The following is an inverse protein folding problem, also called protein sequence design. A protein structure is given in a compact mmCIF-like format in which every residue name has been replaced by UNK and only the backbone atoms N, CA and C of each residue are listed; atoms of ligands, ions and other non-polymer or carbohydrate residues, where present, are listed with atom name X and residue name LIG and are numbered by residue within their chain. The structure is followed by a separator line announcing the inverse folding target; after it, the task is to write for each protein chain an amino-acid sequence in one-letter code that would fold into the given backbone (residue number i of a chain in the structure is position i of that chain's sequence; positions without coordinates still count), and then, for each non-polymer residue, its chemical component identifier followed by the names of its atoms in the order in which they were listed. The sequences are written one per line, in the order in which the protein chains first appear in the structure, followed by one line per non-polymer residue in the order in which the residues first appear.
data_IF_616024455012
#
_entry.id   IF_616024455012
#
_cell.length_a   1.000
_cell.length_b   1.000
_cell.length_c   1.000
_cell.angle_alpha   90.00
_cell.angle_beta   90.00
_cell.angle_gamma   90.00
#
_symmetry.space_group_name_H-M   'P 1'
#
loop_
_entity.id
_entity.type
_entity.pdbx_description
1 polymer ?
#
# COMPACT_ATOMS: atom_id res chain seq x y z
N UNK A 1 -13.34 25.93 -43.25
CA UNK A 1 -14.03 24.74 -42.32
C UNK A 1 -15.48 25.53 -41.71
N UNK A 2 -16.05 24.81 -41.58
CA UNK A 2 -17.68 25.42 -41.10
C UNK A 2 -17.50 25.39 -39.36
N UNK A 3 -17.40 26.34 -38.78
CA UNK A 3 -17.57 25.79 -37.29
C UNK A 3 -18.10 25.59 -36.82
N UNK A 4 -17.88 24.06 -35.43
CA UNK A 4 -18.91 23.36 -34.94
C UNK A 4 -20.01 24.62 -34.61
N UNK A 5 -21.27 23.98 -34.53
CA UNK A 5 -22.17 25.05 -33.58
C UNK A 5 -22.78 24.03 -32.27
N UNK A 6 -23.10 25.08 -31.37
CA UNK A 6 -23.36 24.22 -30.06
C UNK A 6 -24.29 23.47 -29.75
N UNK A 7 -24.86 22.16 -29.41
CA UNK A 7 -25.76 21.28 -29.27
C UNK A 7 -26.77 22.21 -28.68
N UNK A 8 -26.70 23.24 -27.96
CA UNK A 8 -27.23 23.72 -26.92
C UNK A 8 -28.47 24.99 -28.13
N UNK A 9 -27.51 25.57 -28.77
CA UNK A 9 -28.22 26.28 -29.47
C UNK A 9 -28.84 25.96 -30.85
N UNK A 10 -28.43 24.54 -30.97
CA UNK A 10 -29.56 23.96 -32.33
C UNK A 10 -31.19 23.25 -31.82
N UNK A 11 -30.73 22.49 -29.90
CA UNK A 11 -31.95 22.60 -29.18
C UNK A 11 -33.16 23.34 -28.96
N UNK A 12 -32.28 24.90 -29.23
CA UNK A 12 -33.19 26.02 -28.63
C UNK A 12 -33.55 26.59 -30.00
N UNK A 13 -33.14 26.50 -31.18
CA UNK A 13 -33.88 27.04 -32.23
C UNK A 13 -33.72 25.94 -33.26
N UNK A 14 -35.23 24.94 -33.50
CA UNK A 14 -35.09 24.23 -34.01
C UNK A 14 -35.30 24.56 -35.94
N UNK A 15 -35.37 25.82 -36.43
CA UNK A 15 -35.50 26.45 -37.50
C UNK A 15 -34.24 26.60 -38.31
N UNK A 16 -33.15 27.15 -36.70
CA UNK A 16 -31.87 27.42 -37.45
C UNK A 16 -31.12 26.29 -37.17
N UNK A 17 -31.78 24.71 -37.05
CA UNK A 17 -31.13 23.22 -36.78
C UNK A 17 -31.25 22.92 -38.14
N UNK A 18 -32.79 23.05 -39.05
CA UNK A 18 -32.94 22.44 -39.90
C UNK A 18 -32.25 23.32 -40.98
N UNK A 19 -32.12 24.31 -41.04
CA UNK A 19 -31.17 25.51 -41.72
C UNK A 19 -29.77 24.89 -41.71
N UNK A 20 -29.10 25.00 -40.68
CA UNK A 20 -27.80 24.07 -40.64
C UNK A 20 -28.00 23.14 -41.30
N UNK A 21 -28.36 22.13 -40.71
CA UNK A 21 -28.59 21.00 -41.45
C UNK A 21 -28.34 20.91 -42.75
N UNK A 22 -29.23 21.85 -43.40
CA UNK A 22 -29.66 21.63 -44.83
C UNK A 22 -28.35 22.31 -45.29
N UNK A 23 -27.46 23.53 -45.33
CA UNK A 23 -26.19 24.13 -45.42
C UNK A 23 -25.34 23.33 -45.10
N UNK A 24 -24.80 22.25 -44.26
CA UNK A 24 -23.87 21.34 -44.27
C UNK A 24 -24.12 20.15 -45.02
N UNK A 25 -25.16 19.78 -45.22
CA UNK A 25 -25.31 18.37 -45.81
C UNK A 25 -25.85 18.11 -46.74
N UNK A 26 -26.72 19.51 -47.98
CA UNK A 26 -26.59 19.64 -48.79
C UNK A 26 -26.25 20.43 -49.82
N UNK A 27 -25.98 21.88 -49.21
CA UNK A 27 -25.78 23.25 -49.70
C UNK A 27 -23.58 23.15 -49.82
N UNK A 28 -23.01 22.71 -48.51
CA UNK A 28 -21.77 23.05 -48.34
C UNK A 28 -21.03 21.66 -48.29
N UNK A 29 -19.59 22.15 -48.78
CA UNK A 29 -18.77 21.18 -48.27
C UNK A 29 -18.17 21.61 -46.37
N UNK A 30 -17.58 20.29 -46.15
CA UNK A 30 -16.96 20.44 -44.63
C UNK A 30 -15.96 21.61 -45.03
N UNK A 31 -15.45 22.39 -45.68
CA UNK A 31 -14.19 23.55 -45.78
C UNK A 31 -15.01 24.36 -46.20
N UNK A 32 -16.65 24.81 -46.54
CA UNK A 32 -17.07 25.77 -46.90
C UNK A 32 -17.42 26.34 -47.79
N UNK A 33 -17.16 25.04 -49.06
CA UNK A 33 -17.04 25.37 -50.43
C UNK A 33 -18.71 24.78 -50.85
N UNK A 34 -19.19 25.67 -51.51
CA UNK A 34 -20.87 24.87 -52.80
C UNK A 34 -20.78 23.57 -52.98
N UNK A 35 -21.27 23.06 -53.19
CA UNK A 35 -21.81 21.90 -53.46
C UNK A 35 -22.68 21.88 -55.00
N UNK A 36 -23.02 22.53 -55.00
CA UNK A 36 -23.99 23.28 -56.43
C UNK A 36 -22.64 23.34 -57.78
N UNK A 37 -21.59 24.12 -57.58
CA UNK A 37 -20.78 23.93 -58.30
C UNK A 37 -19.67 23.05 -58.61
N UNK A 38 -19.27 21.68 -58.12
CA UNK A 38 -18.70 20.40 -58.19
C UNK A 38 -19.83 19.67 -59.50
N UNK A 39 -20.76 19.59 -59.48
CA UNK A 39 -21.88 19.19 -60.13
C UNK A 39 -21.37 19.20 -61.89
N UNK A 40 -20.92 21.14 -62.18
CA UNK A 40 -20.61 21.92 -63.44
C UNK A 40 -19.26 21.20 -64.44
N UNK A 41 -19.28 20.18 -65.29
CA UNK A 41 -18.41 19.60 -66.09
C UNK A 41 -17.19 20.51 -66.41
N UNK A 42 -17.56 22.03 -67.21
CA UNK A 42 -16.79 23.04 -67.04
C UNK A 42 -15.76 23.55 -65.63
N UNK A 43 -16.50 23.27 -65.07
CA UNK A 43 -15.56 23.52 -63.71
C UNK A 43 -14.77 22.12 -62.78
N UNK A 44 -15.05 21.16 -63.33
CA UNK A 44 -14.37 19.85 -63.24
C UNK A 44 -12.82 20.32 -63.85
N UNK A 45 -13.34 20.43 -65.47
CA UNK A 45 -11.98 20.70 -66.11
C UNK A 45 -11.61 21.71 -65.64
N UNK A 46 -11.78 22.79 -65.27
CA UNK A 46 -10.93 24.08 -64.80
C UNK A 46 -10.16 23.66 -63.63
N UNK A 47 -10.32 22.70 -62.76
CA UNK A 47 -9.85 22.15 -61.73
C UNK A 47 -9.01 21.32 -61.87
N UNK A 48 -9.00 20.70 -62.62
CA UNK A 48 -7.80 19.39 -63.55
C UNK A 48 -6.99 20.23 -64.23
N UNK A 49 -7.11 21.24 -65.08
CA UNK A 49 -6.32 22.33 -65.68
C UNK A 49 -5.38 22.88 -64.62
N UNK A 50 -6.21 23.25 -63.33
CA UNK A 50 -5.65 23.94 -62.09
C UNK A 50 -4.75 23.03 -60.90
N UNK A 51 -5.40 21.48 -61.39
CA UNK A 51 -4.80 20.81 -60.62
C UNK A 51 -3.06 20.52 -61.44
N UNK A 52 -3.35 20.10 -62.64
CA UNK A 52 -1.88 20.45 -63.68
C UNK A 52 -1.03 21.49 -63.61
N UNK A 53 -1.61 22.57 -63.70
CA UNK A 53 -0.86 23.94 -63.56
C UNK A 53 -0.08 23.97 -61.93
N UNK A 54 -0.29 23.39 -60.93
CA UNK A 54 0.00 23.01 -59.97
C UNK A 54 0.73 21.91 -59.50
N UNK A 55 0.60 20.98 -60.17
CA UNK A 55 1.68 19.43 -60.58
C UNK A 55 3.01 20.48 -61.50
N UNK A 56 2.62 20.75 -62.53
CA UNK A 56 3.65 21.64 -63.30
C UNK A 56 4.78 22.88 -62.03
N UNK A 57 4.25 23.33 -61.57
CA UNK A 57 4.93 23.87 -60.41
C UNK A 57 5.26 23.80 -59.57
N UNK A 58 5.21 22.73 -58.35
CA UNK A 58 5.22 21.89 -57.64
C UNK A 58 6.39 20.72 -58.43
N UNK A 59 6.98 20.39 -59.07
CA UNK A 59 7.62 19.51 -60.10
C UNK A 59 8.82 20.81 -60.63
N UNK A 60 8.77 21.88 -60.82
CA UNK A 60 9.51 23.14 -61.06
C UNK A 60 10.30 23.46 -59.63
N UNK A 61 9.68 23.63 -58.57
CA UNK A 61 9.90 23.83 -57.19
C UNK A 61 10.85 22.84 -56.80
N UNK A 62 10.58 21.40 -56.87
CA UNK A 62 11.14 20.29 -56.10
C UNK A 62 12.62 19.76 -57.33
N UNK A 63 12.24 20.31 -58.14
CA UNK A 63 13.68 20.49 -59.30
C UNK A 63 14.74 21.71 -58.81
N UNK A 64 14.40 23.34 -58.66
CA UNK A 64 15.14 23.91 -58.18
C UNK A 64 15.53 23.56 -56.97
N UNK A 65 15.19 23.50 -55.50
CA UNK A 65 15.35 22.57 -54.16
C UNK A 65 16.19 22.08 -54.56
N UNK A 66 15.68 20.90 -55.41
CA UNK A 66 17.18 19.69 -55.83
C UNK A 66 18.13 19.91 -56.44
N UNK A 67 18.78 20.85 -57.09
CA UNK A 67 19.46 21.53 -57.49
C UNK A 67 20.22 22.37 -56.85
N UNK A 68 19.56 23.32 -55.92
CA UNK A 68 19.94 24.27 -54.85
C UNK A 68 20.80 23.27 -53.96
N UNK A 69 20.05 22.64 -53.34
CA UNK A 69 20.79 21.66 -52.32
C UNK A 69 21.92 20.41 -53.12
N UNK A 70 21.76 20.24 -54.43
CA UNK A 70 23.51 19.76 -55.03
C UNK A 70 24.45 20.90 -54.83
N UNK A 71 24.03 21.95 -55.55
CA UNK A 71 25.37 23.04 -55.30
C UNK A 71 26.15 23.67 -53.94
N UNK A 72 24.89 23.38 -52.78
CA UNK A 72 25.67 23.92 -51.82
C UNK A 72 25.55 23.31 -50.82
N UNK A 73 25.15 22.04 -50.79
CA UNK A 73 25.67 21.09 -49.88
C UNK A 73 26.82 20.03 -50.23
N UNK A 74 27.87 20.20 -48.84
CA UNK A 74 28.96 20.24 -49.08
C UNK A 74 29.20 18.53 -49.29
N UNK A 75 28.18 17.81 -48.85
CA UNK A 75 28.23 16.05 -48.34
C UNK A 75 27.39 15.21 -49.72
N UNK A 76 27.16 16.34 -51.15
CA UNK A 76 26.02 16.06 -51.90
C UNK A 76 26.97 14.91 -53.40
N UNK A 77 27.89 14.61 -52.84
CA UNK A 77 29.05 13.88 -53.24
C UNK A 77 29.06 14.36 -55.15
N UNK A 78 28.77 16.02 -55.51
CA UNK A 78 29.17 16.58 -56.85
C UNK A 78 31.08 16.67 -56.61
N UNK A 79 31.66 16.11 -57.69
CA UNK A 79 32.68 17.07 -58.45
C UNK A 79 32.85 18.14 -57.56
N UNK A 80 33.81 18.78 -57.87
CA UNK A 80 33.76 20.64 -57.21
C UNK A 80 33.99 21.30 -58.51
N UNK A 81 34.32 20.56 -60.10
CA UNK A 81 34.42 21.36 -61.30
C UNK A 81 32.52 21.05 -61.97
N UNK A 82 32.46 20.41 -61.41
CA UNK A 82 30.26 20.24 -61.49
C UNK A 82 29.44 21.80 -60.34
N UNK A 83 30.14 21.90 -59.41
CA UNK A 83 29.81 22.68 -58.80
C UNK A 83 29.27 24.11 -58.85
N UNK A 84 30.56 24.67 -59.14
CA UNK A 84 29.90 26.31 -60.04
C UNK A 84 28.89 26.15 -61.13
N UNK A 85 29.17 25.65 -62.00
CA UNK A 85 28.23 25.70 -63.03
C UNK A 85 26.47 25.19 -62.87
N UNK A 86 26.41 24.50 -61.83
CA UNK A 86 25.35 23.70 -61.01
C UNK A 86 24.98 25.42 -59.97
N UNK A 87 25.90 25.50 -59.30
CA UNK A 87 25.63 26.88 -58.23
C UNK A 87 25.08 28.18 -58.56
N UNK A 88 25.34 28.40 -60.28
CA UNK A 88 24.95 29.39 -61.21
C UNK A 88 23.82 29.52 -61.45
N UNK A 89 23.89 28.06 -62.49
CA UNK A 89 22.41 28.31 -62.78
C UNK A 89 21.00 28.00 -61.43
N UNK A 90 21.36 27.65 -60.73
CA UNK A 90 20.55 27.32 -59.70
C UNK A 90 20.54 28.68 -59.09
N UNK A 91 21.29 29.93 -58.91
CA UNK A 91 21.11 31.42 -58.55
C UNK A 91 19.67 31.53 -59.54
N UNK A 92 20.53 31.76 -61.05
CA UNK A 92 19.76 32.38 -61.84
C UNK A 92 17.99 31.45 -62.15
N UNK A 93 17.98 30.41 -62.21
CA UNK A 93 16.59 30.08 -61.65
C UNK A 93 15.91 30.42 -60.89
N UNK A 94 16.53 30.77 -59.38
CA UNK A 94 16.10 31.27 -58.58
C UNK A 94 15.38 33.03 -58.44
N UNK A 95 16.41 33.76 -59.02
CA UNK A 95 16.49 35.04 -59.24
C UNK A 95 15.19 35.65 -60.46
N UNK A 96 15.33 34.39 -61.24
CA UNK A 96 13.68 34.87 -62.51
C UNK A 96 13.16 33.70 -62.38
N UNK A 97 12.17 33.79 -61.06
CA UNK A 97 10.54 33.08 -61.49
C UNK A 97 9.78 33.24 -62.73
N UNK A 98 9.45 34.22 -63.34
CA UNK A 98 8.60 34.83 -64.05
C UNK A 98 8.87 34.71 -65.83
N UNK A 99 9.99 34.52 -66.31
CA UNK A 99 10.57 34.33 -67.38
C UNK A 99 9.90 33.16 -68.17
N UNK A 100 9.49 32.13 -67.29
CA UNK A 100 8.82 30.73 -67.82
C UNK A 100 6.94 30.96 -67.41
N UNK A 101 6.58 32.01 -67.20
CA UNK A 101 5.04 32.67 -67.22
C UNK A 101 4.55 33.13 -68.32
N UNK A 102 5.41 34.19 -68.96
CA UNK A 102 5.36 35.39 -70.22
C UNK A 102 6.34 35.23 -71.33
N UNK A 103 6.11 34.55 -72.00
CA UNK A 103 6.26 34.51 -73.67
C UNK A 103 7.05 35.85 -74.62
N UNK A 104 7.18 36.78 -73.46
CA UNK A 104 7.41 37.98 -74.04
C UNK A 104 8.64 38.67 -74.07
N UNK A 105 9.52 38.44 -74.86
CA UNK A 105 10.87 38.92 -74.94
C UNK A 105 11.21 40.33 -74.86
N UNK A 106 11.14 40.70 -73.35
CA UNK A 106 12.36 41.82 -72.62
C UNK A 106 13.80 41.79 -72.66
N UNK A 107 14.10 43.06 -73.61
CA UNK A 107 15.78 42.27 -74.03
C UNK A 107 16.67 42.42 -73.02
N UNK A 108 16.38 42.17 -72.21
CA UNK A 108 17.47 42.35 -70.89
C UNK A 108 17.24 40.69 -70.36
N UNK A 109 16.45 39.46 -70.59
CA UNK A 109 16.61 38.35 -70.79
C UNK A 109 17.32 37.49 -71.92
N UNK A 110 17.15 38.57 -72.56
CA UNK A 110 18.11 37.72 -74.03
C UNK A 110 19.59 38.22 -73.89
N UNK A 111 20.09 38.96 -73.23
CA UNK A 111 21.59 39.48 -73.01
C UNK A 111 22.05 38.57 -71.49
N UNK A 112 21.08 38.59 -70.83
CA UNK A 112 21.25 37.53 -69.92
C UNK A 112 21.74 36.20 -70.31
N UNK A 113 20.89 35.75 -71.14
CA UNK A 113 21.00 34.49 -71.25
C UNK A 113 22.28 34.22 -72.70
N UNK A 114 22.33 34.85 -73.35
CA UNK A 114 23.94 35.14 -74.25
C UNK A 114 25.12 35.09 -73.11
N UNK A 115 25.12 35.58 -71.46
CA UNK A 115 26.04 35.88 -71.19
C UNK A 115 26.30 34.16 -70.24
N UNK A 116 25.15 33.81 -70.02
CA UNK A 116 25.28 32.74 -69.51
C UNK A 116 25.25 31.06 -70.11
N UNK A 117 25.17 31.16 -71.28
CA UNK A 117 25.17 30.09 -72.26
C UNK A 117 26.73 29.18 -72.22
N UNK A 118 27.61 29.90 -72.01
CA UNK A 118 28.82 28.61 -71.64
C UNK A 118 28.78 27.77 -70.65
N UNK A 119 28.29 28.65 -69.12
CA UNK A 119 28.08 27.75 -68.10
C UNK A 119 26.79 27.10 -68.34
N UNK A 120 25.62 27.07 -69.07
CA UNK A 120 24.42 26.73 -69.12
C UNK A 120 24.54 25.16 -70.48
N UNK A 121 25.99 25.42 -71.36
CA UNK A 121 26.01 24.21 -71.95
C UNK A 121 27.27 22.94 -71.30
N UNK A 122 27.86 23.55 -70.14
CA UNK A 122 28.59 23.26 -69.51
C UNK A 122 27.87 22.01 -68.64
N UNK A 123 26.70 22.91 -68.35
CA UNK A 123 25.70 22.33 -66.94
C UNK A 123 25.03 21.12 -67.92
N UNK A 124 24.46 21.27 -69.29
CA UNK A 124 24.18 20.28 -69.80
C UNK A 124 25.25 19.12 -69.85
N UNK A 125 26.69 19.13 -70.70
CA UNK A 125 27.19 18.37 -70.77
C UNK A 125 27.75 17.36 -69.21
N UNK A 126 27.58 18.20 -68.53
CA UNK A 126 27.66 17.57 -66.75
C UNK A 126 26.09 16.39 -66.39
N UNK A 127 25.48 17.10 -67.01
CA UNK A 127 24.15 16.05 -66.53
C UNK A 127 24.30 14.98 -66.10
N UNK A 128 24.77 14.28 -66.80
CA UNK A 128 24.89 12.74 -66.67
C UNK A 128 25.50 12.33 -64.90
N UNK A 129 26.39 13.48 -64.37
CA UNK A 129 26.89 12.79 -63.33
C UNK A 129 25.85 13.86 -62.20
N UNK A 130 25.03 14.68 -62.70
CA UNK A 130 24.18 15.18 -61.47
C UNK A 130 22.97 13.87 -61.56
N UNK A 131 22.48 13.31 -62.09
CA UNK A 131 21.63 11.97 -62.05
C UNK A 131 21.79 11.13 -61.22
N UNK A 132 22.61 10.67 -60.55
CA UNK A 132 22.72 9.84 -59.34
C UNK A 132 22.49 10.67 -57.83
N UNK A 133 23.43 12.03 -57.59
CA UNK A 133 23.32 12.37 -56.51
C UNK A 133 21.52 13.29 -56.71
N UNK A 134 21.31 13.67 -58.00
CA UNK A 134 19.69 14.05 -57.30
C UNK A 134 18.57 12.91 -57.29
N UNK A 135 19.12 11.73 -57.66
CA UNK A 135 17.88 10.83 -57.86
C UNK A 135 18.36 10.59 -56.22
N UNK A 136 19.87 10.22 -55.28
CA UNK A 136 19.40 10.34 -53.85
C UNK A 136 19.01 11.44 -52.96
N UNK A 137 19.05 12.66 -53.68
CA UNK A 137 18.61 13.86 -53.13
C UNK A 137 16.47 13.78 -53.11
N UNK A 138 16.39 12.86 -53.67
CA UNK A 138 14.84 12.58 -53.97
C UNK A 138 14.67 11.54 -53.00
N UNK A 139 15.15 10.50 -53.53
CA UNK A 139 15.01 9.43 -52.53
C UNK A 139 15.00 9.64 -51.03
N UNK A 140 15.80 10.33 -50.75
CA UNK A 140 15.88 10.37 -49.04
C UNK A 140 14.97 11.43 -48.98
N UNK A 141 14.41 12.43 -49.59
CA UNK A 141 13.48 13.14 -49.35
C UNK A 141 12.26 12.60 -49.24
N UNK A 142 11.68 11.65 -50.62
CA UNK A 142 11.04 10.65 -50.51
C UNK A 142 11.02 9.63 -49.19
N UNK A 143 11.76 9.53 -48.45
CA UNK A 143 12.25 8.51 -47.47
C UNK A 143 11.55 8.81 -45.98
N UNK A 144 11.95 10.30 -45.83
CA UNK A 144 11.32 11.62 -45.08
C UNK A 144 10.80 11.81 -44.95
N UNK A 145 9.55 12.04 -46.07
CA UNK A 145 8.09 11.87 -45.74
C UNK A 145 7.25 10.71 -45.60
N UNK A 146 7.59 9.40 -46.06
CA UNK A 146 7.37 8.61 -45.56
C UNK A 146 7.55 7.92 -44.00
N UNK A 147 9.00 9.02 -43.10
CA UNK A 147 8.97 8.61 -42.10
C UNK A 147 8.14 9.37 -41.25
N UNK A 148 8.39 10.64 -41.43
CA UNK A 148 7.17 11.70 -40.91
C UNK A 148 5.40 10.75 -41.25
N UNK A 149 5.19 10.64 -42.17
CA UNK A 149 3.74 9.59 -42.36
C UNK A 149 3.57 8.84 -41.35
N UNK A 150 4.61 7.76 -40.78
CA UNK A 150 4.44 6.71 -40.48
C UNK A 150 4.83 7.00 -38.71
N UNK A 151 5.35 7.97 -38.21
CA UNK A 151 6.20 8.22 -37.33
C UNK A 151 4.91 8.44 -36.16
N UNK A 152 4.10 6.93 -35.53
CA UNK A 152 3.46 7.05 -34.40
C UNK A 152 2.46 5.79 -35.11
N UNK A 153 2.29 4.92 -36.40
CA UNK A 153 1.47 4.00 -36.35
C UNK A 153 1.75 2.61 -36.04
N UNK A 154 3.13 2.66 -35.44
CA UNK A 154 3.40 2.46 -34.06
C UNK A 154 3.15 1.57 -33.52
N UNK A 155 2.58 0.74 -32.89
CA UNK A 155 1.64 0.49 -31.80
C UNK A 155 2.32 1.06 -30.54
N UNK A 156 1.35 1.65 -29.69
CA UNK A 156 1.87 1.94 -28.12
C UNK A 156 2.47 0.59 -27.66
N UNK A 157 3.43 0.46 -27.85
CA UNK A 157 4.36 -1.38 -26.86
C UNK A 157 6.06 -1.14 -27.35
N UNK A 158 6.66 -0.14 -26.96
CA UNK A 158 8.20 -0.40 -26.47
C UNK A 158 8.42 1.15 -26.43
N UNK A 159 8.19 1.69 -24.76
CA UNK A 159 9.55 2.23 -23.80
C UNK A 159 10.44 1.76 -24.13
N UNK A 160 11.73 1.64 -25.27
CA UNK A 160 12.97 1.75 -25.04
C UNK A 160 13.66 2.94 -24.68
N UNK A 161 13.86 3.55 -24.03
CA UNK A 161 15.23 4.95 -23.48
C UNK A 161 16.98 4.29 -23.78
N UNK A 162 17.09 5.11 -24.45
CA UNK A 162 18.75 5.09 -24.72
C UNK A 162 18.81 4.57 -26.12
N UNK A 163 19.94 5.53 -26.55
CA UNK A 163 20.72 5.92 -27.71
C UNK A 163 22.36 6.14 -27.57
N UNK A 164 23.37 6.12 -28.01
CA UNK A 164 23.58 5.62 -29.40
C UNK A 164 24.84 4.01 -29.62
N UNK A 165 24.83 2.99 -30.22
CA UNK A 165 25.97 3.32 -31.56
C UNK A 165 25.78 1.95 -32.67
N UNK A 166 26.63 1.98 -33.87
CA UNK A 166 25.98 1.37 -34.95
C UNK A 166 26.35 0.43 -35.20
N UNK A 167 25.60 -0.91 -35.57
CA UNK A 167 26.40 -2.27 -36.02
C UNK A 167 25.12 -2.86 -36.66
N UNK A 168 25.81 -2.87 -38.39
CA UNK A 168 24.52 -3.78 -39.27
C UNK A 168 24.22 -4.87 -38.99
N UNK A 169 23.17 -5.41 -38.83
CA UNK A 169 22.99 -6.77 -39.27
C UNK A 169 21.29 -7.02 -39.86
N UNK A 170 21.41 -7.12 -41.14
CA UNK A 170 20.16 -7.72 -42.05
C UNK A 170 19.35 -8.69 -41.19
N UNK A 171 18.12 -7.94 -41.17
CA UNK A 171 17.04 -9.00 -41.05
C UNK A 171 15.85 -8.62 -42.34
N UNK A 172 15.99 -9.06 -44.08
CA UNK A 172 15.41 -8.91 -44.76
C UNK A 172 13.84 -9.57 -44.55
N UNK A 173 13.42 -8.84 -43.40
CA UNK A 173 11.65 -8.83 -43.10
C UNK A 173 11.05 -9.07 -44.88
N UNK A 174 10.23 -10.43 -44.95
CA UNK A 174 10.23 -10.83 -46.40
C UNK A 174 8.82 -10.00 -46.60
N UNK A 175 8.71 -9.32 -47.92
CA UNK A 175 7.82 -8.46 -48.24
C UNK A 175 6.26 -9.26 -48.11
N UNK A 176 5.16 -8.87 -47.33
CA UNK A 176 4.11 -8.86 -47.97
C UNK A 176 3.68 -7.45 -48.61
N UNK A 177 3.57 -7.96 -49.60
CA UNK A 177 2.96 -6.84 -50.50
C UNK A 177 1.74 -6.15 -50.13
N UNK A 178 1.35 -5.47 -49.18
CA UNK A 178 0.39 -4.72 -49.21
C UNK A 178 0.47 -3.79 -50.08
N UNK A 179 -0.33 -3.42 -50.50
CA UNK A 179 -0.59 -2.59 -51.79
C UNK A 179 -0.32 -0.86 -51.34
N UNK A 180 0.82 -0.12 -51.81
CA UNK A 180 1.05 1.16 -51.06
C UNK A 180 0.50 1.91 -50.89
N UNK A 181 -0.20 2.08 -50.13
CA UNK A 181 -1.35 3.10 -49.93
C UNK A 181 -0.83 4.24 -50.04
N UNK A 182 -1.18 5.33 -50.54
CA UNK A 182 -0.74 6.58 -50.99
C UNK A 182 0.06 7.65 -50.19
N UNK A 183 1.29 8.28 -49.95
CA UNK A 183 2.04 8.41 -48.96
C UNK A 183 0.96 9.55 -48.52
N UNK A 184 0.53 10.42 -49.49
CA UNK A 184 -0.48 11.33 -49.46
C UNK A 184 -1.75 11.31 -48.38
N UNK A 185 -2.84 10.16 -48.93
CA UNK A 185 -3.81 10.05 -47.62
C UNK A 185 -3.19 9.26 -46.56
N UNK A 186 -2.10 8.87 -46.08
CA UNK A 186 -1.45 8.69 -45.07
C UNK A 186 -0.95 9.68 -44.26
N UNK A 187 -0.66 10.72 -44.98
CA UNK A 187 0.18 12.27 -44.49
C UNK A 187 -1.08 12.97 -44.18
N UNK A 188 -2.47 13.18 -44.96
CA UNK A 188 -3.74 13.86 -44.63
C UNK A 188 -4.32 13.02 -43.66
N UNK A 189 -4.40 11.68 -43.52
CA UNK A 189 -4.83 11.04 -42.43
C UNK A 189 -4.28 11.16 -40.90
N UNK A 190 -3.06 11.28 -40.88
CA UNK A 190 -2.20 11.98 -39.98
C UNK A 190 -1.92 13.47 -39.32
N UNK A 191 -2.42 14.04 -40.82
CA UNK A 191 -2.73 15.81 -40.12
C UNK A 191 -4.07 15.86 -39.60
N UNK A 192 -4.91 15.32 -39.78
CA UNK A 192 -6.09 14.94 -39.54
C UNK A 192 -6.33 14.24 -37.76
N UNK A 193 -5.47 13.80 -37.61
CA UNK A 193 -5.30 13.07 -36.51
C UNK A 193 -4.60 13.81 -35.37
N UNK A 194 -3.56 14.54 -36.10
CA UNK A 194 -2.60 15.87 -35.21
C UNK A 194 -3.13 17.15 -34.84
N UNK A 195 -4.30 17.41 -36.17
CA UNK A 195 -5.15 18.40 -35.85
C UNK A 195 -6.36 17.81 -34.55
N UNK A 196 -6.87 16.71 -34.76
CA UNK A 196 -7.75 16.41 -33.37
C UNK A 196 -7.23 16.12 -32.28
N UNK A 197 -6.27 15.99 -32.20
CA UNK A 197 -5.28 15.86 -31.18
C UNK A 197 -5.15 17.50 -30.39
N UNK A 198 -4.66 18.16 -31.41
CA UNK A 198 -4.08 19.58 -30.64
C UNK A 198 -5.48 20.65 -30.62
N UNK A 199 -6.38 20.50 -30.98
CA UNK A 199 -7.67 21.72 -30.75
C UNK A 199 -9.12 20.53 -30.16
N UNK A 200 -8.95 19.38 -29.56
CA UNK A 200 -9.93 18.70 -28.92
C UNK A 200 -9.22 18.19 -27.45
N UNK A 201 -8.37 17.10 -27.43
CA UNK A 201 -7.72 16.07 -26.27
C UNK A 201 -6.87 17.28 -25.71
N UNK A 202 -6.07 18.35 -26.25
CA UNK A 202 -5.13 18.77 -25.57
C UNK A 202 -5.81 19.61 -24.59
N UNK A 203 -7.21 20.49 -25.30
CA UNK A 203 -7.89 21.43 -24.46
C UNK A 203 -9.06 20.79 -23.44
N UNK A 204 -9.37 19.85 -23.71
CA UNK A 204 -10.50 18.59 -23.01
C UNK A 204 -9.17 18.17 -21.80
N UNK A 205 -8.05 17.64 -21.85
CA UNK A 205 -7.62 16.87 -21.16
C UNK A 205 -6.99 18.39 -20.32
N UNK A 206 -6.80 19.32 -20.47
CA UNK A 206 -6.17 20.67 -19.86
C UNK A 206 -7.42 20.89 -18.81
N UNK A 207 -8.38 21.14 -19.52
CA UNK A 207 -9.99 21.63 -18.48
C UNK A 207 -10.33 20.75 -17.80
N UNK A 208 -10.27 19.28 -17.73
CA UNK A 208 -9.78 18.25 -16.85
C UNK A 208 -9.25 19.00 -15.72
N UNK A 209 -7.80 18.48 -16.00
CA UNK A 209 -6.67 18.66 -14.98
C UNK A 209 -7.07 20.17 -13.79
N UNK A 210 -7.46 21.06 -14.84
CA UNK A 210 -7.92 22.53 -14.18
C UNK A 210 -9.04 22.06 -13.36
N UNK A 211 -10.27 21.33 -13.51
CA UNK A 211 -11.43 21.25 -12.48
C UNK A 211 -10.71 20.40 -11.62
N UNK A 212 -10.22 18.97 -11.73
CA UNK A 212 -10.05 17.99 -10.55
C UNK A 212 -8.38 18.87 -9.33
N UNK A 213 -7.65 19.60 -10.05
CA UNK A 213 -6.98 20.93 -8.92
C UNK A 213 -7.75 21.92 -8.18
N UNK A 214 -9.06 22.55 -9.32
CA UNK A 214 -9.78 22.95 -8.40
C UNK A 214 -10.51 22.21 -7.17
N UNK A 215 -11.01 20.88 -7.25
CA UNK A 215 -11.89 20.40 -6.59
C UNK A 215 -10.53 19.90 -5.69
N UNK A 216 -9.46 19.33 -6.10
CA UNK A 216 -8.13 19.46 -5.00
C UNK A 216 -7.78 20.67 -4.02
N UNK A 217 -7.85 21.96 -4.13
CA UNK A 217 -7.96 23.16 -3.81
C UNK A 217 -9.05 22.69 -2.74
N UNK A 218 -10.18 22.93 -2.93
CA UNK A 218 -11.67 23.00 -2.39
C UNK A 218 -11.57 21.89 -1.26
N UNK A 219 -11.41 20.69 -1.12
CA UNK A 219 -11.08 19.49 -0.34
C UNK A 219 -10.37 20.09 0.66
N UNK A 220 -8.90 20.61 0.59
CA UNK A 220 -8.05 21.18 1.05
C UNK A 220 -8.28 21.81 2.01
N UNK A 221 -8.94 22.98 1.38
CA UNK A 221 -9.84 24.34 1.93
C UNK A 221 -11.04 23.64 3.51
N UNK A 222 -11.60 22.82 2.91
CA UNK A 222 -12.77 22.45 3.90
C UNK A 222 -11.89 21.33 5.13
N UNK A 223 -10.79 20.69 4.35
CA UNK A 223 -10.07 20.16 5.85
C UNK A 223 -9.07 21.00 6.33
N UNK A 224 -8.70 22.44 5.96
CA UNK A 224 -8.36 22.84 7.02
C UNK A 224 -9.14 23.82 7.69
N UNK A 225 -10.17 24.06 7.79
CA UNK A 225 -11.31 24.91 7.81
C UNK A 225 -11.83 23.41 9.44
N UNK A 226 -12.05 22.55 9.01
CA UNK A 226 -12.20 21.71 10.07
C UNK A 226 -11.21 21.64 11.24
N UNK A 227 -9.90 21.41 10.73
CA UNK A 227 -8.92 21.12 11.93
C UNK A 227 -8.36 22.65 12.24
N UNK A 228 -9.09 23.89 12.21
CA UNK A 228 -9.13 25.14 12.68
C UNK A 228 -10.33 24.69 13.67
N UNK A 229 -10.97 24.08 13.65
CA UNK A 229 -13.30 24.23 14.07
C UNK A 229 -12.13 23.32 15.40
N UNK A 230 -11.55 22.40 14.89
CA UNK A 230 -11.13 21.35 16.20
C UNK A 230 -10.03 21.83 17.06
N UNK A 231 -9.12 22.77 16.54
CA UNK A 231 -7.80 23.11 17.30
C UNK A 231 -8.92 23.98 18.56
N UNK A 232 -9.66 24.89 17.70
CA UNK A 232 -10.84 26.03 18.25
C UNK A 232 -11.42 25.35 19.64
N UNK A 233 -11.98 23.93 19.16
CA UNK A 233 -13.09 23.72 20.37
C UNK A 233 -12.29 22.71 21.58
N UNK A 234 -11.19 22.38 21.35
CA UNK A 234 -10.30 21.26 21.90
C UNK A 234 -9.36 22.05 22.34
N UNK A 235 -8.52 23.07 22.18
CA UNK A 235 -7.61 23.67 22.88
C UNK A 235 -7.28 25.26 23.07
N UNK A 236 -7.61 25.93 21.99
CA UNK A 236 -7.73 27.38 22.10
C UNK A 236 -9.02 28.02 21.94
N UNK A 237 -9.91 27.36 22.11
CA UNK A 237 -10.95 27.99 22.27
C UNK A 237 -11.20 29.00 23.71
N UNK A 238 -11.93 29.76 23.98
CA UNK A 238 -12.08 30.55 25.39
C UNK A 238 -12.53 29.50 26.23
N UNK A 239 -13.65 28.52 25.72
CA UNK A 239 -14.43 27.51 26.88
C UNK A 239 -13.23 26.39 27.00
N UNK A 240 -12.80 25.85 26.52
CA UNK A 240 -11.28 25.23 26.28
C UNK A 240 -10.58 25.53 27.38
N UNK A 241 -10.29 26.72 27.50
CA UNK A 241 -9.28 27.27 28.47
C UNK A 241 -9.65 27.32 29.22
N UNK A 242 -11.39 27.70 29.86
CA UNK A 242 -11.32 28.16 30.59
C UNK A 242 -11.73 26.92 31.87
N UNK A 243 -12.06 26.06 31.09
CA UNK A 243 -12.46 24.27 31.69
C UNK A 243 -10.68 23.96 31.55
N UNK A 244 -10.08 24.06 31.70
CA UNK A 244 -8.12 23.60 31.49
C UNK A 244 -8.34 24.15 32.69
N UNK A 245 -7.98 25.77 32.82
CA UNK A 245 -7.55 26.36 33.91
C UNK A 245 -8.43 26.18 35.38
N UNK A 246 -9.45 25.79 34.93
CA UNK A 246 -10.58 25.68 35.98
C UNK A 246 -10.22 24.41 36.50
N UNK A 247 -9.97 23.23 35.99
CA UNK A 247 -9.42 22.12 36.19
C UNK A 247 -8.06 22.43 36.88
N UNK A 248 -6.78 22.66 36.54
CA UNK A 248 -5.49 23.29 37.17
C UNK A 248 -5.87 23.49 38.68
N UNK A 249 -6.92 24.75 38.51
CA UNK A 249 -7.36 24.88 40.23
C UNK A 249 -7.58 24.73 41.00
N UNK A 250 -8.79 23.90 40.42
CA UNK A 250 -9.42 22.60 41.35
C UNK A 250 -8.12 21.65 41.88
N UNK A 251 -7.23 20.95 41.04
CA UNK A 251 -5.95 20.50 41.32
C UNK A 251 -5.17 20.97 42.75
N UNK A 252 -4.99 21.93 42.36
CA UNK A 252 -4.07 22.58 43.24
C UNK A 252 -4.82 23.22 44.38
N UNK A 253 -5.93 23.30 44.53
CA UNK A 253 -6.88 23.08 45.86
C UNK A 253 -6.88 22.02 46.69
N UNK A 254 -7.08 20.92 45.57
CA UNK A 254 -7.38 19.54 46.27
C UNK A 254 -5.97 19.27 46.91
N UNK A 255 -4.65 19.60 46.62
CA UNK A 255 -3.48 19.11 46.62
C UNK A 255 -3.22 19.88 48.16
N UNK A 256 -3.91 20.99 48.08
CA UNK A 256 -4.40 22.09 49.07
C UNK A 256 -4.84 21.63 50.54
N UNK A 257 -5.75 20.73 50.27
CA UNK A 257 -6.31 20.10 50.88
C UNK A 257 -6.13 18.67 51.92
N UNK A 258 -5.12 17.73 50.40
CA UNK A 258 -4.08 16.91 50.97
C UNK A 258 -3.77 17.27 52.19
N UNK A 259 -2.57 18.28 51.60
CA UNK A 259 -1.51 19.03 52.42
C UNK A 259 -2.39 19.24 54.28
N UNK A 260 -3.64 19.66 54.02
CA UNK A 260 -4.27 19.94 55.51
C UNK A 260 -4.32 18.41 56.23
N UNK A 261 -5.15 17.71 55.11
CA UNK A 261 -5.34 16.60 56.10
C UNK A 261 -4.05 15.77 56.52
N UNK A 262 -3.09 15.83 55.95
CA UNK A 262 -1.67 14.88 56.40
C UNK A 262 -0.98 16.24 57.58
N UNK A 263 -1.16 17.26 57.59
CA UNK A 263 -1.10 18.25 59.19
C UNK A 263 -1.77 17.97 60.06
N UNK A 264 -3.21 17.71 59.83
CA UNK A 264 -4.27 17.40 60.84
C UNK A 264 -4.29 15.83 61.59
N UNK A 265 -3.33 14.87 60.42
CA UNK A 265 -3.50 13.82 60.51
C UNK A 265 -2.32 13.47 61.92
N UNK A 266 -1.55 14.35 61.30
CA UNK A 266 -0.10 14.66 62.51
C UNK A 266 -0.29 15.04 63.77
N UNK A 267 -1.24 15.99 63.47
CA UNK A 267 -1.47 16.63 64.66
C UNK A 267 -2.46 15.48 65.91
N UNK A 268 -3.37 15.09 65.48
CA UNK A 268 -4.06 14.12 65.76
C UNK A 268 -2.90 12.87 66.20
N UNK A 269 -2.05 12.11 65.68
CA UNK A 269 -0.93 11.29 65.94
C UNK A 269 -0.26 11.39 67.15
N UNK A 270 0.07 13.39 67.35
CA UNK A 270 0.79 13.97 67.87
C UNK A 270 0.23 13.77 69.38
N UNK A 271 -1.06 14.07 69.14
CA UNK A 271 -1.79 13.80 70.77
C UNK A 271 -2.39 12.62 71.19
N UNK A 272 -2.05 11.70 70.81
CA UNK A 272 -2.61 10.04 70.97
C UNK A 272 -1.11 9.33 71.49
N UNK A 273 -0.21 9.79 70.36
CA UNK A 273 1.45 9.35 70.89
C UNK A 273 2.38 10.40 71.83
N UNK A 274 2.38 10.68 72.70
CA UNK A 274 2.26 11.25 73.87
C UNK A 274 3.73 10.38 73.91
N UNK A 275 4.72 11.04 74.49
CA UNK A 275 6.07 10.86 74.68
C UNK A 275 6.23 9.41 75.79
N UNK A 276 5.10 9.78 76.88
CA UNK A 276 5.09 8.52 78.06
C UNK A 276 4.10 7.02 77.18
N UNK A 277 3.40 7.44 75.95
CA UNK A 277 2.73 6.20 75.59
C UNK A 277 3.26 5.75 74.65
N UNK A 278 4.45 6.65 73.54
CA UNK A 278 5.36 5.93 73.17
C UNK A 278 6.42 5.07 73.72
N UNK A 279 7.09 5.90 74.72
CA UNK A 279 7.92 4.75 75.63
C UNK A 279 7.17 3.91 76.53
N UNK A 280 6.42 3.85 76.97
CA UNK A 280 5.20 2.39 77.09
C UNK A 280 4.96 1.54 76.18
N UNK A 281 4.96 1.79 74.92
CA UNK A 281 4.77 0.77 73.82
C UNK A 281 6.64 0.45 74.10
N UNK A 282 7.17 1.33 73.67
CA UNK A 282 8.46 0.97 73.71
C UNK A 282 9.51 -0.03 74.57
N UNK A 283 8.32 -0.40 76.16
CA UNK A 283 8.97 -1.55 77.39
C UNK A 283 8.00 -1.89 76.35
N UNK A 284 6.88 -2.07 76.46
CA UNK A 284 6.48 -3.57 76.07
C UNK A 284 6.93 -4.58 74.96
N UNK A 285 7.47 -3.62 73.80
CA UNK A 285 8.07 -4.33 72.88
C UNK A 285 9.32 -5.35 72.93
N UNK A 286 10.43 -4.46 74.05
CA UNK A 286 10.98 -4.63 74.50
C UNK A 286 10.55 -6.12 75.72
N UNK A 287 10.10 -6.13 76.07
CA UNK A 287 9.24 -7.34 77.01
C UNK A 287 8.70 -8.54 76.08
N UNK A 288 7.67 -8.05 74.96
CA UNK A 288 7.30 -9.32 73.81
C UNK A 288 8.66 -9.80 73.22
N UNK A 289 10.16 -9.00 72.60
CA UNK A 289 11.13 -9.37 72.44
C UNK A 289 11.64 -10.48 73.70
N UNK A 290 11.69 -10.05 74.35
CA UNK A 290 12.29 -10.85 75.59
C UNK A 290 11.57 -12.23 76.09
N UNK A 291 10.47 -12.44 75.81
CA UNK A 291 9.50 -13.33 76.12
C UNK A 291 9.66 -14.17 75.00
N UNK A 292 10.13 -13.51 73.80
CA UNK A 292 10.03 -14.48 72.64
C UNK A 292 11.51 -14.86 72.48
N UNK A 293 12.69 -14.10 73.19
CA UNK A 293 13.47 -15.00 72.79
C UNK A 293 13.70 -16.20 73.92
N UNK A 294 13.03 -16.11 75.18
CA UNK A 294 12.49 -17.15 76.31
C UNK A 294 11.84 -18.16 75.81
N UNK A 295 10.99 -17.88 74.95
CA UNK A 295 10.30 -19.22 74.26
C UNK A 295 10.95 -20.20 73.34
N UNK A 296 11.80 -18.71 72.58
CA UNK A 296 13.22 -19.84 71.42
C UNK A 296 14.00 -20.59 72.43
N UNK A 297 14.24 -20.52 73.55
CA UNK A 297 15.32 -21.06 74.26
C UNK A 297 14.60 -22.30 74.58
N UNK A 298 13.52 -21.97 75.70
CA UNK A 298 12.74 -23.40 75.87
C UNK A 298 12.08 -24.04 74.81
N UNK A 299 11.88 -23.69 73.87
CA UNK A 299 11.51 -24.31 72.70
C UNK A 299 12.92 -25.43 72.01
N UNK A 300 14.49 -24.32 72.32
CA UNK A 300 15.29 -25.14 72.09
C UNK A 300 15.76 -26.53 72.55
N UNK A 301 15.77 -25.95 74.36
CA UNK A 301 15.78 -27.50 75.24
C UNK A 301 14.76 -28.26 75.29
N UNK A 302 13.48 -27.98 74.64
CA UNK A 302 12.73 -29.17 74.47
C UNK A 302 13.32 -29.88 73.70
N UNK A 303 13.75 -29.25 72.34
CA UNK A 303 14.07 -29.91 71.03
C UNK A 303 15.63 -30.90 71.36
N UNK A 304 16.20 -30.42 72.52
CA UNK A 304 17.50 -30.78 72.45
C UNK A 304 16.79 -32.31 73.85
N UNK A 305 16.30 -32.21 74.09
CA UNK A 305 16.01 -33.13 75.31
C UNK A 305 14.50 -34.44 74.06
N UNK A 306 13.78 -33.60 73.47
CA UNK A 306 13.60 -34.64 72.14
C UNK A 306 14.24 -35.38 71.42
N UNK A 307 15.32 -34.77 70.87
CA UNK A 307 16.91 -35.73 70.50
C UNK A 307 17.29 -36.14 71.82
N UNK A 308 17.61 -36.07 72.32
CA UNK A 308 17.28 -37.68 73.61
C UNK A 308 16.88 -38.35 73.65
N UNK A 309 15.46 -38.48 72.75
CA UNK A 309 14.29 -39.09 72.90
C UNK A 309 14.99 -40.21 71.81
N UNK A 310 14.95 -39.48 70.36
CA UNK A 310 15.31 -39.81 69.47
C UNK A 310 16.04 -40.71 68.87
N UNK A 311 17.54 -40.25 69.38
CA UNK A 311 18.95 -41.19 69.50
C UNK A 311 19.21 -42.21 70.34
N UNK A 312 17.59 -42.69 71.03
CA UNK A 312 17.95 -43.68 71.72
C UNK A 312 16.68 -44.68 70.66
N UNK A 313 16.33 -44.28 69.79
CA UNK A 313 15.23 -45.09 68.55
C UNK A 313 16.41 -45.44 67.26
N UNK A 314 17.06 -44.43 67.01
CA UNK A 314 18.28 -44.72 65.89
C UNK A 314 19.42 -45.45 66.25
N UNK A 315 19.65 -46.46 67.01
CA UNK A 315 21.06 -46.73 68.13
C UNK A 315 21.58 -48.23 67.06
N UNK A 316 21.69 -48.49 65.79
CA UNK A 316 22.40 -49.46 65.32
C UNK A 316 23.70 -49.38 64.84
N UNK A 317 24.94 -49.91 66.04
CA UNK A 317 26.15 -50.26 65.50
C UNK A 317 27.07 -49.51 65.88
N UNK A 318 27.82 -49.37 66.97
CA UNK A 318 29.08 -48.53 66.45
C UNK A 318 29.62 -47.93 67.95
N UNK A 319 30.78 -48.75 67.98
CA UNK A 319 31.85 -48.31 68.99
C UNK A 319 32.16 -47.11 69.18
N UNK A 320 32.19 -46.04 70.26
CA UNK A 320 32.67 -45.44 71.33
C UNK A 320 32.42 -44.18 71.87
N UNK A 321 33.45 -44.30 73.14
CA UNK A 321 33.22 -43.18 73.99
C UNK A 321 31.88 -42.28 75.12
N UNK A 322 31.85 -43.06 76.35
CA UNK A 322 32.12 -42.84 77.34
C UNK A 322 30.95 -41.20 77.74
N UNK A 323 30.42 -41.76 79.23
CA UNK A 323 29.87 -41.39 80.18
C UNK A 323 27.93 -40.94 79.92
N UNK A 324 27.27 -40.97 80.75
CA UNK A 324 25.76 -40.44 81.69
C UNK A 324 24.96 -41.75 80.59
N UNK A 325 24.96 -42.79 80.58
CA UNK A 325 23.99 -43.73 80.60
C UNK A 325 23.46 -44.06 81.94
N UNK A 326 22.39 -43.17 82.40
CA UNK A 326 21.74 -43.29 83.52
C UNK A 326 20.53 -42.57 83.83
N UNK A 327 19.17 -42.91 82.55
CA UNK A 327 17.82 -43.09 83.22
C UNK A 327 17.12 -43.34 82.23
N UNK A 328 17.39 -43.49 80.79
CA UNK A 328 16.68 -44.15 80.01
C UNK A 328 16.51 -45.54 79.47
N UNK A 329 16.05 -45.81 80.53
CA UNK A 329 15.44 -47.39 80.75
C UNK A 329 14.15 -48.06 80.79
N UNK A 330 13.24 -47.11 81.04
CA UNK A 330 11.58 -47.38 80.65
C UNK A 330 10.95 -48.08 80.16
N UNK A 331 11.47 -46.56 79.08
CA UNK A 331 10.75 -46.88 77.33
C UNK A 331 11.33 -47.74 76.54
N UNK A 332 12.33 -48.48 76.37
CA UNK A 332 13.23 -49.40 75.88
C UNK A 332 12.16 -50.54 76.20
N UNK A 333 12.17 -50.89 77.63
CA UNK A 333 11.48 -51.84 77.98
C UNK A 333 9.67 -52.24 77.88
N UNK A 334 9.51 -50.88 77.32
CA UNK A 334 7.56 -50.84 77.37
C UNK A 334 7.58 -50.98 75.57
N UNK A 335 8.52 -50.41 74.99
CA UNK A 335 8.88 -51.02 73.53
C UNK A 335 8.61 -52.14 72.97
N UNK A 336 9.33 -53.11 73.70
CA UNK A 336 9.83 -54.33 73.53
C UNK A 336 8.35 -55.18 74.03
N UNK A 337 7.71 -54.75 74.77
CA UNK A 337 6.89 -55.36 75.68
C UNK A 337 5.24 -55.31 74.27
N UNK A 338 5.13 -53.60 73.78
CA UNK A 338 4.54 -53.62 72.58
C UNK A 338 5.24 -54.16 71.45
N UNK A 339 5.94 -54.47 71.02
CA UNK A 339 6.60 -55.05 69.68
C UNK A 339 6.39 -56.70 69.98
N UNK A 340 6.34 -57.38 71.39
CA UNK A 340 5.80 -59.04 71.29
C UNK A 340 4.15 -58.58 71.50
N UNK A 341 3.41 -57.56 72.10
CA UNK A 341 1.36 -57.85 71.67
C UNK A 341 1.48 -57.75 70.28
N UNK A 342 2.35 -56.97 69.90
CA UNK A 342 1.98 -56.56 68.19
C UNK A 342 1.70 -58.07 67.35
N UNK A 343 3.17 -58.65 67.82
CA UNK A 343 3.19 -60.42 66.79
C UNK A 343 1.89 -60.94 67.44
N UNK A 344 2.22 -61.17 68.58
CA UNK A 344 0.85 -62.30 69.52
C UNK A 344 -0.80 -61.72 69.09
N UNK A 345 -0.67 -60.23 68.49
CA UNK A 345 -2.16 -59.98 67.76
C UNK A 345 -2.03 -59.99 66.32
N UNK A 346 -0.86 -60.52 65.70
CA UNK A 346 -0.90 -60.37 64.50
C UNK A 346 -0.55 -62.30 63.96
N UNK A 347 -0.42 -62.82 65.01
CA UNK A 347 -0.59 -64.39 65.31
C UNK A 347 -1.82 -64.75 65.29
N UNK A 348 -2.63 -64.04 66.26
CA UNK A 348 -4.18 -64.27 66.62
C UNK A 348 -4.96 -64.05 65.57
N UNK A 349 -4.48 -62.80 64.90
CA UNK A 349 -5.54 -62.23 63.87
C UNK A 349 -5.52 -63.11 62.80
N UNK A 350 -4.13 -64.20 62.35
CA UNK A 350 -4.03 -64.98 61.17
C UNK A 350 -4.59 -66.32 61.09
N UNK A 351 -5.08 -66.39 62.86
CA UNK A 351 -5.78 -67.70 63.13
C UNK A 351 -7.10 -67.29 63.29
N UNK A 352 -7.54 -66.07 63.45
CA UNK A 352 -9.11 -65.88 63.11
C UNK A 352 -9.27 -65.67 61.86
N UNK A 353 -8.31 -65.27 60.84
CA UNK A 353 -8.87 -64.88 59.14
C UNK A 353 -8.40 -66.06 58.91
N UNK A 354 -7.78 -67.51 59.21
CA UNK A 354 -8.02 -69.06 58.76
C UNK A 354 -9.31 -69.22 59.40
N UNK A 355 -10.08 -69.21 60.39
CA UNK A 355 -11.06 -69.50 60.66
C UNK A 355 -12.35 -68.95 60.28
N UNK A 356 -12.27 -67.77 59.59
CA UNK A 356 -13.96 -67.15 58.82
C UNK A 356 -13.77 -66.91 57.29
N UNK A 357 -13.39 -68.19 56.75
CA UNK A 357 -13.22 -68.57 55.20
C UNK A 357 -15.02 -69.66 55.33
N UNK A 358 -16.06 -69.04 55.62
CA UNK A 358 -17.26 -69.47 55.42
C UNK A 358 -18.48 -68.57 55.79
N UNK A 359 -18.82 -66.99 55.31
CA UNK A 359 -19.80 -66.91 54.92
C UNK A 359 -20.30 -65.45 53.91
N UNK A 360 -20.05 -64.91 52.34
CA UNK A 360 -21.18 -63.88 51.96
C UNK A 360 -20.66 -62.04 52.55
N UNK A 361 -19.46 -61.76 52.02
CA UNK A 361 -19.98 -60.90 50.33
C UNK A 361 -20.95 -59.67 50.67
N UNK A 362 -20.11 -58.36 50.77
CA UNK A 362 -20.65 -56.82 50.41
C UNK A 362 -20.60 -56.37 51.53
N UNK A 363 -19.95 -54.96 51.56
CA UNK A 363 -19.94 -53.91 50.39
C UNK A 363 -18.52 -53.15 50.68
N UNK A 364 -17.75 -52.32 49.91
CA UNK A 364 -17.89 -51.17 49.43
C UNK A 364 -16.77 -50.66 48.33
N UNK A 365 -16.45 -49.92 47.79
CA UNK A 365 -16.13 -49.57 46.89
C UNK A 365 -16.49 -48.00 47.27
N UNK A 366 -14.80 -46.82 47.39
CA UNK A 366 -15.66 -45.52 47.27
C UNK A 366 -14.33 -44.25 47.78
N UNK A 367 -13.21 -44.90 47.84
CA UNK A 367 -12.06 -44.30 47.80
C UNK A 367 -10.79 -43.49 47.11
N UNK A 368 -11.43 -43.02 45.71
CA UNK A 368 -10.69 -42.29 44.69
C UNK A 368 -11.30 -40.97 44.27
N UNK A 369 -12.95 -40.38 44.87
CA UNK A 369 -13.36 -39.38 44.74
C UNK A 369 -13.17 -38.15 44.53
N UNK A 370 -12.13 -38.26 46.14
CA UNK A 370 -12.14 -36.83 46.87
C UNK A 370 -10.47 -36.44 47.17
N UNK A 371 -9.73 -36.94 46.05
CA UNK A 371 -8.64 -36.31 45.54
C UNK A 371 -7.90 -35.02 44.28
N UNK A 372 -9.22 -34.91 43.79
CA UNK A 372 -9.13 -34.05 42.40
C UNK A 372 -9.83 -32.63 42.63
N UNK A 373 -10.54 -32.53 43.49
CA UNK A 373 -11.69 -31.21 43.74
C UNK A 373 -11.01 -30.02 44.85
N UNK A 374 -9.82 -30.21 45.08
CA UNK A 374 -9.53 -28.88 46.07
C UNK A 374 -8.05 -28.28 44.86
N UNK A 375 -8.50 -27.96 43.94
CA UNK A 375 -7.45 -27.08 43.08
C UNK A 375 -8.45 -25.86 42.42
N UNK A 376 -9.73 -25.96 41.75
CA UNK A 376 -10.13 -25.22 41.12
C UNK A 376 -11.02 -24.02 41.60
N UNK A 377 -10.78 -24.08 42.98
CA UNK A 377 -12.02 -22.51 44.04
C UNK A 377 -10.84 -21.48 44.12
N UNK A 378 -10.34 -20.97 42.61
CA UNK A 378 -9.38 -19.64 43.02
C UNK A 378 -9.79 -18.86 42.34
N UNK A 379 -10.32 -19.13 40.72
CA UNK A 379 -10.79 -18.38 39.64
C UNK A 379 -12.08 -17.83 39.43
N UNK A 380 -12.42 -16.70 39.73
CA UNK A 380 -13.85 -15.99 39.86
C UNK A 380 -13.99 -15.78 38.20
N UNK A 381 -14.66 -17.01 37.74
CA UNK A 381 -15.23 -16.84 36.19
C UNK A 381 -17.17 -15.88 36.45
N UNK A 382 -17.13 -15.57 35.80
CA UNK A 382 -18.25 -14.34 35.35
C UNK A 382 -19.43 -15.02 34.60
N UNK A 383 -18.95 -16.18 33.97
CA UNK A 383 -20.11 -16.70 33.22
C UNK A 383 -19.44 -18.13 32.06
N UNK A 384 -20.37 -18.85 31.94
CA UNK A 384 -19.72 -20.33 30.81
C UNK A 384 -20.37 -19.82 29.55
N UNK A 385 -19.86 -19.76 28.60
CA UNK A 385 -20.42 -19.54 27.31
C UNK A 385 -20.07 -20.54 26.34
N UNK A 386 -20.95 -21.16 25.58
CA UNK A 386 -20.95 -22.25 24.48
C UNK A 386 -20.49 -21.14 23.04
N UNK A 387 -19.63 -22.23 22.45
CA UNK A 387 -18.34 -22.00 21.34
C UNK A 387 -19.43 -21.28 19.98
N UNK A 388 -20.64 -22.16 19.96
CA UNK A 388 -21.83 -22.05 19.13
C UNK A 388 -22.12 -20.52 19.30
N UNK A 389 -22.19 -19.68 20.41
CA UNK A 389 -22.64 -17.96 20.35
C UNK A 389 -21.36 -16.75 20.23
N UNK A 390 -19.96 -17.56 20.49
CA UNK A 390 -19.10 -16.64 20.22
C UNK A 390 -19.08 -16.26 18.65
N UNK A 391 -18.64 -15.06 18.42
CA UNK A 391 -17.99 -14.70 16.92
C UNK A 391 -16.50 -15.53 16.43
N UNK A 392 -16.52 -15.53 15.11
CA UNK A 392 -14.78 -15.64 14.95
C UNK A 392 -14.50 -14.95 14.32
N UNK A 393 -13.09 -14.45 13.93
CA UNK A 393 -12.81 -13.38 13.25
C UNK A 393 -11.78 -14.29 12.31
N UNK A 394 -11.63 -14.12 11.39
CA UNK A 394 -10.97 -15.25 10.40
C UNK A 394 -9.41 -14.59 10.21
N UNK A 395 -9.27 -13.17 10.39
CA UNK A 395 -8.02 -12.55 10.09
C UNK A 395 -7.34 -12.09 11.34
N UNK A 396 -7.89 -12.43 12.59
CA UNK A 396 -6.95 -12.52 14.26
C UNK A 396 -7.39 -13.75 14.65
N UNK A 397 -7.29 -14.59 14.30
CA UNK A 397 -7.82 -16.63 14.27
C UNK A 397 -8.35 -16.30 15.96
N UNK A 398 -9.48 -15.63 16.07
CA UNK A 398 -10.01 -15.42 17.58
C UNK A 398 -11.48 -15.29 17.78
N UNK A 399 -11.79 -16.21 18.76
CA UNK A 399 -13.26 -16.12 19.24
C UNK A 399 -13.51 -14.74 20.05
N UNK A 400 -14.35 -14.38 19.81
CA UNK A 400 -14.99 -12.89 20.51
C UNK A 400 -16.53 -13.36 20.56
N UNK A 401 -16.48 -12.36 21.94
CA UNK A 401 -18.05 -12.80 22.85
C UNK A 401 -18.26 -10.90 23.19
N UNK A 402 -19.52 -10.59 23.39
CA UNK A 402 -19.85 -8.79 24.04
C UNK A 402 -19.89 -9.15 25.43
N UNK A 403 -18.88 -7.54 26.39
CA UNK A 403 -18.56 -8.25 27.74
C UNK A 403 -19.91 -7.15 27.88
N UNK A 404 -19.99 -6.60 29.60
CA UNK A 404 -21.09 -6.19 29.78
C UNK A 404 -20.60 -4.67 29.84
N UNK A 405 -19.11 -4.83 30.08
CA UNK A 405 -18.09 -3.08 30.56
C UNK A 405 -18.21 -2.08 28.69
N UNK A 406 -18.76 -2.96 27.87
CA UNK A 406 -19.30 -2.61 26.44
C UNK A 406 -17.77 -2.78 25.85
N UNK A 407 -17.02 -3.71 26.08
CA UNK A 407 -15.68 -4.47 25.39
C UNK A 407 -15.83 -5.97 24.58
N UNK A 408 -15.35 -6.18 24.51
CA UNK A 408 -15.21 -7.86 24.27
C UNK A 408 -14.59 -8.74 24.47
N UNK A 409 -14.77 -9.83 24.98
CA UNK A 409 -13.89 -11.02 25.63
C UNK A 409 -13.93 -11.66 24.40
N UNK A 410 -11.99 -12.19 24.28
CA UNK A 410 -11.49 -12.80 23.40
C UNK A 410 -10.42 -13.87 23.45
N UNK A 411 -10.49 -14.97 23.00
CA UNK A 411 -9.51 -16.05 23.02
C UNK A 411 -8.68 -16.49 21.53
N UNK A 412 -7.94 -17.10 21.46
CA UNK A 412 -7.21 -17.57 20.07
C UNK A 412 -7.70 -18.87 19.93
N UNK A 413 -7.35 -19.36 18.39
CA UNK A 413 -7.56 -20.68 18.46
C UNK A 413 -6.49 -21.68 18.26
N UNK A 414 -5.68 -20.71 18.42
CA UNK A 414 -4.62 -21.79 19.13
C UNK A 414 -4.59 -22.55 20.43
N UNK A 415 -4.74 -21.32 21.53
CA UNK A 415 -5.08 -21.84 23.06
C UNK A 415 -6.16 -22.45 23.40
N UNK A 416 -7.23 -22.38 22.38
CA UNK A 416 -8.58 -22.98 22.66
C UNK A 416 -8.23 -24.62 21.86
N UNK A 417 -7.15 -24.85 21.14
CA UNK A 417 -6.53 -25.83 20.81
C UNK A 417 -6.06 -27.22 21.52
N UNK A 418 -4.97 -25.79 22.33
CA UNK A 418 -3.60 -26.23 23.57
C UNK A 418 -4.77 -26.64 24.52
N UNK A 419 -5.83 -25.95 24.68
CA UNK A 419 -6.80 -26.59 25.73
C UNK A 419 -6.99 -25.86 26.92
N UNK A 420 -6.61 -24.18 26.51
CA UNK A 420 -7.13 -22.99 27.22
C UNK A 420 -8.41 -22.80 27.32
N UNK A 421 -8.97 -22.85 27.94
CA UNK A 421 -10.91 -22.93 28.16
C UNK A 421 -11.05 -21.15 28.73
N UNK A 422 -10.56 -20.63 29.22
CA UNK A 422 -10.67 -19.12 30.20
C UNK A 422 -10.54 -17.83 28.88
N UNK A 423 -11.76 -17.42 28.23
CA UNK A 423 -11.54 -16.15 27.17
C UNK A 423 -11.42 -14.90 28.76
N UNK A 424 -10.56 -13.88 28.11
CA UNK A 424 -10.42 -12.55 28.73
C UNK A 424 -11.08 -11.50 27.75
N UNK A 425 -11.35 -10.23 29.21
CA UNK A 425 -11.90 -9.01 28.69
C UNK A 425 -10.66 -7.99 28.80
N UNK A 426 -10.21 -7.34 27.94
CA UNK A 426 -8.55 -6.68 28.57
C UNK A 426 -8.86 -5.23 28.73
N UNK A 427 -10.65 -5.08 29.16
CA UNK A 427 -10.87 -3.68 29.69
C UNK A 427 -11.78 -3.75 30.82
N UNK A 428 -12.19 -4.85 31.42
CA UNK A 428 -12.48 -5.20 32.85
C UNK A 428 -12.34 -6.25 33.27
N UNK A 429 -10.95 -6.67 33.23
CA UNK A 429 -10.73 -8.18 33.73
C UNK A 429 -11.24 -9.14 33.93
N UNK A 430 -12.67 -9.22 33.74
CA UNK A 430 -13.46 -10.34 33.62
C UNK A 430 -13.20 -11.68 32.92
N UNK A 431 -13.34 -12.98 33.22
CA UNK A 431 -13.16 -14.04 32.64
C UNK A 431 -13.97 -14.87 32.53
N UNK A 432 -14.84 -15.35 30.96
CA UNK A 432 -15.95 -16.27 31.48
C UNK A 432 -14.93 -17.16 30.83
N UNK A 433 -15.69 -18.71 30.70
CA UNK A 433 -15.18 -20.15 30.59
C UNK A 433 -16.25 -20.74 28.90
N UNK A 434 -14.96 -20.82 27.77
CA UNK A 434 -15.84 -21.37 26.99
C UNK A 434 -15.72 -22.55 26.62
N UNK A 435 -17.33 -23.10 26.21
CA UNK A 435 -17.59 -24.67 25.94
C UNK A 435 -17.40 -25.02 25.05
N UNK A 436 -16.66 -26.20 24.02
CA UNK A 436 -16.05 -26.57 22.93
C UNK A 436 -15.83 -27.64 23.11
N UNK A 437 -16.72 -28.69 21.56
CA UNK A 437 -15.83 -29.69 21.52
C UNK A 437 -14.99 -29.40 20.12
N UNK A 438 -13.22 -30.01 19.82
CA UNK A 438 -12.79 -30.18 19.17
C UNK A 438 -12.81 -29.93 17.55
N UNK A 439 -14.27 -30.94 17.47
CA UNK A 439 -15.06 -30.60 15.99
C UNK A 439 -15.10 -29.33 15.38
N UNK A 440 -15.95 -28.20 16.55
CA UNK A 440 -16.67 -27.53 16.07
C UNK A 440 -15.73 -26.10 16.15
N UNK A 441 -13.95 -26.15 16.25
CA UNK A 441 -13.32 -25.41 16.27
C UNK A 441 -12.71 -25.28 14.49
N UNK A 442 -12.68 -23.65 13.78
CA UNK A 442 -12.05 -23.60 12.54
C UNK A 442 -10.63 -24.20 12.01
N UNK A 443 -10.59 -24.62 11.08
CA UNK A 443 -9.66 -26.13 10.66
C UNK A 443 -9.23 -24.85 9.56
N UNK A 444 -7.71 -25.05 9.71
CA UNK A 444 -6.97 -24.23 9.04
C UNK A 444 -6.94 -25.16 7.52
N UNK A 445 -7.33 -24.21 6.60
CA UNK A 445 -7.22 -24.44 5.21
C UNK A 445 -5.94 -24.46 4.48
N UNK A 446 -5.19 -25.63 4.58
CA UNK A 446 -4.12 -25.79 4.35
C UNK A 446 -4.32 -26.56 2.63
N UNK A 447 -4.86 -25.49 1.61
CA UNK A 447 -4.29 -25.54 -0.07
C UNK A 447 -4.68 -24.27 -0.80
N UNK A 448 -3.84 -23.69 -0.98
CA UNK A 448 -3.60 -22.53 -2.41
C UNK A 448 -4.45 -21.52 -2.65
N UNK A 449 -4.31 -20.46 -3.22
CA UNK A 449 -4.38 -19.70 -4.02
C UNK A 449 -5.72 -18.48 -4.14
N UNK A 450 -5.61 -17.36 -4.23
CA UNK A 450 -6.41 -16.55 -4.30
C UNK A 450 -6.32 -14.99 -3.60
N UNK A 451 -5.33 -14.30 -5.25
CA UNK A 451 -4.66 -12.60 -5.18
C UNK A 451 -6.07 -11.44 -4.96
N UNK A 452 -6.69 -11.22 -4.43
CA UNK A 452 -7.26 -10.18 -4.32
C UNK A 452 -7.00 -8.95 -3.83
N UNK A 453 -6.76 -7.65 -4.76
CA UNK A 453 -5.77 -6.52 -4.14
C UNK A 453 -7.33 -5.49 -3.27
N UNK A 454 -6.33 -5.06 -2.21
CA UNK A 454 -6.68 -3.96 -1.22
C UNK A 454 -6.51 -2.78 -2.64
N UNK A 455 -7.84 -1.95 -2.73
CA UNK A 455 -8.47 -0.75 -3.45
C UNK A 455 -8.22 0.01 -2.29
N UNK A 456 -7.37 0.61 -1.98
CA UNK A 456 -7.79 2.17 -1.40
C UNK A 456 -8.24 3.28 -1.84
N UNK A 457 -9.77 3.27 -1.49
CA UNK A 457 -10.37 4.71 -1.73
C UNK A 457 -9.92 5.85 -1.41
N UNK A 458 -9.82 7.11 -2.23
CA UNK A 458 -9.58 7.89 -2.10
C UNK A 458 -10.80 9.07 -2.73
#
# INVERSE_FOLDING_TARGET
MIPPCDPVILENNPQFKRLYQHLTTTLLNPDGSTRAHDAQPARKALREEVRDCQIRAAKKQIKQHALRRLAFDPDSGLPDDCRDPVAIVSLYLESCPDLLALNDGSHEAADTSVLLAPDIDLFYSNMPLLVAPLSEILSTALSDVRAIANAGTSPAGSTSIDRPRPRARTRQAVARSIAQVPVAAQLEDRLRALRQKQLIEIPTARTQMATIAAEVLATRAAVLERTVMLLERAKHGAVARATKARAEHLATVAQGVEGKLSVMELEILATIHTPEVVAALGRYYRHLRDTRERLEEQRALALEELKGYEEVDTGGGGSSRATRAQQSAPMKEIARRYGSLIRDIEDVRMEIERLSFSHTSNLQATTNYLKSKMADEALSIYDEIEIEDMTFDPNLQSYHYPCPCGDRFEIAIDDLRDGEDIAVCPSCSLMIRVIFDQADLAKDDDDKTGSAAVAVQA
#
